data_IF_973436175835
#
_entry.id   IF_973436175835
#
_cell.length_a   1.000
_cell.length_b   1.000
_cell.length_c   1.000
_cell.angle_alpha   90.00
_cell.angle_beta   90.00
_cell.angle_gamma   90.00
#
_symmetry.space_group_name_H-M   'P 1'
#
loop_
_entity.id
_entity.type
_entity.pdbx_description
1 polymer ?
#
# COMPACT_ATOMS: atom_id res chain seq x y z
N UNK A 1 9.08 -9.34 -4.56
CA UNK A 1 9.53 -9.75 -2.88
C UNK A 1 7.84 -9.48 -2.32
N UNK A 2 7.45 -10.82 -1.31
CA UNK A 2 6.14 -10.23 -0.65
C UNK A 2 6.31 -10.71 0.64
N UNK A 3 5.06 -10.74 1.84
CA UNK A 3 5.47 -11.29 2.86
C UNK A 3 4.73 -12.25 2.81
N UNK A 4 3.67 -12.18 1.58
CA UNK A 4 2.64 -13.49 1.72
C UNK A 4 3.16 -14.71 0.86
N UNK A 5 3.50 -15.53 1.70
CA UNK A 5 4.16 -16.97 1.11
C UNK A 5 3.20 -17.53 -0.11
N UNK A 6 1.96 -17.37 -0.08
CA UNK A 6 0.88 -17.69 -1.04
C UNK A 6 0.94 -16.98 -2.28
N UNK A 7 0.71 -15.58 -2.12
CA UNK A 7 0.91 -14.53 -3.08
C UNK A 7 2.67 -15.10 -3.78
N UNK A 8 3.95 -15.44 -3.31
CA UNK A 8 5.06 -15.77 -4.16
C UNK A 8 4.80 -17.09 -4.84
N UNK A 9 4.09 -18.18 -3.95
CA UNK A 9 3.94 -19.34 -4.59
C UNK A 9 3.10 -18.80 -6.17
N UNK A 10 2.15 -18.42 -6.34
CA UNK A 10 1.69 -18.00 -7.13
C UNK A 10 2.49 -17.21 -8.26
N UNK A 11 2.78 -16.09 -7.60
CA UNK A 11 3.68 -15.53 -8.47
C UNK A 11 5.18 -16.54 -9.43
N UNK A 12 5.74 -16.88 -8.44
CA UNK A 12 6.99 -17.72 -8.93
C UNK A 12 6.38 -19.01 -10.05
N UNK A 13 4.77 -19.64 -9.95
CA UNK A 13 4.68 -20.56 -11.65
C UNK A 13 4.17 -19.94 -12.64
N UNK A 14 3.46 -18.14 -12.45
CA UNK A 14 3.09 -17.52 -13.33
C UNK A 14 4.46 -16.57 -13.93
N UNK A 15 5.62 -16.28 -13.14
CA UNK A 15 6.69 -15.80 -13.92
C UNK A 15 7.39 -17.07 -14.83
N UNK A 16 7.16 -18.64 -14.12
CA UNK A 16 8.27 -19.60 -14.40
C UNK A 16 7.41 -19.89 -16.38
N UNK A 17 6.16 -19.58 -16.10
CA UNK A 17 5.39 -19.76 -17.39
C UNK A 17 5.74 -18.93 -18.17
N UNK A 18 5.85 -17.43 -17.96
CA UNK A 18 6.47 -16.84 -18.73
C UNK A 18 7.55 -16.64 -19.56
N UNK A 19 8.60 -16.59 -18.65
CA UNK A 19 10.14 -17.21 -19.02
C UNK A 19 10.18 -18.20 -20.22
N UNK A 20 9.47 -19.67 -19.30
CA UNK A 20 9.55 -20.51 -20.71
C UNK A 20 9.00 -20.06 -22.34
N UNK A 21 8.11 -19.46 -22.54
CA UNK A 21 7.48 -18.67 -23.35
C UNK A 21 7.82 -18.01 -23.91
N UNK A 22 8.68 -16.75 -23.56
CA UNK A 22 9.67 -15.46 -24.34
C UNK A 22 10.98 -15.52 -24.73
N UNK A 23 12.08 -17.13 -24.40
CA UNK A 23 12.86 -17.35 -24.35
C UNK A 23 13.74 -15.93 -23.90
N UNK A 24 14.00 -15.68 -22.76
CA UNK A 24 15.01 -14.54 -22.46
C UNK A 24 16.27 -15.10 -22.56
N UNK A 25 17.33 -14.04 -22.13
CA UNK A 25 18.49 -13.92 -22.34
C UNK A 25 19.14 -15.48 -21.57
N UNK A 26 20.02 -16.06 -22.14
CA UNK A 26 20.27 -17.25 -20.77
C UNK A 26 20.75 -17.02 -19.27
N UNK A 27 21.30 -15.69 -19.50
CA UNK A 27 21.54 -15.38 -17.80
C UNK A 27 20.01 -14.56 -17.15
N UNK A 28 18.90 -14.73 -17.88
CA UNK A 28 18.02 -14.37 -17.04
C UNK A 28 17.66 -15.00 -15.64
N UNK A 29 17.66 -14.17 -14.47
CA UNK A 29 17.09 -14.73 -13.21
C UNK A 29 15.68 -13.97 -12.52
N UNK A 30 15.16 -14.85 -12.20
CA UNK A 30 14.11 -14.59 -11.25
C UNK A 30 14.37 -14.90 -9.98
N UNK A 31 14.49 -14.27 -9.03
CA UNK A 31 14.71 -14.46 -7.68
C UNK A 31 13.36 -14.06 -6.77
N UNK A 32 13.27 -14.34 -5.71
CA UNK A 32 11.83 -14.70 -4.84
C UNK A 32 11.68 -14.60 -3.84
N UNK A 33 11.67 -13.97 -2.41
CA UNK A 33 11.70 -13.77 -1.42
C UNK A 33 11.14 -13.17 -0.63
N UNK A 34 10.08 -14.26 0.30
CA UNK A 34 9.21 -14.14 1.45
C UNK A 34 10.17 -13.24 2.63
N UNK A 35 9.82 -12.10 2.12
CA UNK A 35 10.41 -10.60 3.13
C UNK A 35 9.79 -9.40 2.86
N UNK A 36 9.50 -8.91 3.82
CA UNK A 36 8.49 -7.75 3.74
C UNK A 36 9.66 -6.38 3.12
N UNK A 37 9.30 -6.01 2.62
CA UNK A 37 10.28 -4.51 0.94
C UNK A 37 10.93 -3.88 2.62
N UNK A 38 10.86 -3.66 3.54
CA UNK A 38 11.41 -2.68 4.73
C UNK A 38 12.79 -3.43 4.90
N UNK A 39 13.01 -4.90 4.36
CA UNK A 39 14.53 -5.37 4.29
C UNK A 39 15.01 -5.30 2.74
N UNK A 40 15.11 -4.53 1.74
CA UNK A 40 15.54 -4.45 0.41
C UNK A 40 16.64 -4.22 0.43
N UNK A 41 17.61 -3.67 1.47
CA UNK A 41 18.92 -3.21 1.67
C UNK A 41 19.73 -4.45 1.62
N UNK A 42 19.13 -5.20 3.35
CA UNK A 42 19.77 -6.63 3.31
C UNK A 42 19.63 -8.02 2.07
N UNK A 43 18.43 -7.39 1.50
CA UNK A 43 18.30 -8.89 0.91
C UNK A 43 19.39 -8.70 -0.89
N UNK A 44 19.12 -7.73 -0.96
CA UNK A 44 19.83 -7.18 -2.54
C UNK A 44 21.77 -7.32 -2.09
N UNK A 45 22.31 -7.41 -0.55
CA UNK A 45 23.61 -7.92 -0.07
C UNK A 45 23.95 -9.19 -0.35
N UNK A 46 22.25 -10.24 -0.58
CA UNK A 46 22.83 -11.63 -0.35
C UNK A 46 22.35 -11.87 -2.11
N UNK A 47 22.15 -10.91 -3.17
CA UNK A 47 22.20 -11.06 -4.52
C UNK A 47 23.31 -11.09 -4.82
N UNK A 48 23.66 -11.95 -5.66
CA UNK A 48 25.55 -11.77 -6.55
C UNK A 48 25.49 -10.87 -7.37
N UNK A 49 26.26 -10.53 -8.03
CA UNK A 49 26.41 -9.73 -9.17
C UNK A 49 24.98 -8.12 -9.20
N UNK A 50 24.78 -7.66 -7.98
CA UNK A 50 24.47 -6.15 -7.49
C UNK A 50 25.26 -5.56 -7.17
N UNK A 51 26.70 -5.04 -7.60
CA UNK A 51 27.90 -4.25 -7.54
C UNK A 51 27.18 -2.49 -7.50
N UNK A 52 26.02 -2.57 -8.56
CA UNK A 52 26.12 -0.55 -8.27
C UNK A 52 24.83 -0.18 -8.33
N UNK A 53 24.07 -1.23 -7.57
CA UNK A 53 22.26 -0.57 -7.31
C UNK A 53 21.93 -1.80 -8.60
N UNK A 54 20.43 -1.38 -8.19
CA UNK A 54 19.26 -1.49 -9.33
C UNK A 54 19.01 -0.53 -10.17
N UNK A 55 18.34 -0.78 -11.27
CA UNK A 55 18.14 -0.08 -12.35
C UNK A 55 16.52 0.51 -12.11
N UNK A 56 16.02 -0.59 -11.38
CA UNK A 56 14.43 -0.11 -11.40
C UNK A 56 14.01 -0.70 -9.99
N UNK A 57 12.99 0.05 -9.07
CA UNK A 57 12.17 -0.92 -8.18
C UNK A 57 10.65 -0.38 -8.13
N UNK A 58 10.21 -0.88 -8.03
CA UNK A 58 8.51 -1.03 -8.40
C UNK A 58 7.61 -1.07 -6.92
N UNK A 59 6.93 -0.63 -6.38
CA UNK A 59 6.21 -0.57 -4.78
C UNK A 59 4.56 -0.36 -5.44
N UNK A 60 3.67 -1.14 -5.48
CA UNK A 60 2.15 -1.85 -5.39
C UNK A 60 1.79 -1.98 -4.24
N UNK A 61 1.64 -0.60 -3.37
CA UNK A 61 0.88 -0.72 -2.09
C UNK A 61 -0.33 -1.35 -2.00
N UNK A 62 -0.15 -1.99 -1.05
CA UNK A 62 -1.56 -2.62 -0.22
C UNK A 62 -1.90 -3.83 -0.06
N UNK A 63 -3.00 -4.43 -0.90
CA UNK A 63 -3.34 -5.67 -0.94
C UNK A 63 -3.87 -6.51 -2.10
N UNK A 64 -3.26 -7.89 -2.40
CA UNK A 64 -3.72 -8.43 -3.38
C UNK A 64 -5.03 -9.13 -3.32
N UNK A 65 -5.56 -9.20 -4.65
CA UNK A 65 -6.91 -9.82 -4.96
C UNK A 65 -7.04 -11.03 -4.06
N UNK A 66 -6.03 -11.94 -3.89
CA UNK A 66 -6.14 -12.99 -3.50
C UNK A 66 -6.64 -12.86 -1.66
N UNK A 67 -6.31 -12.28 -1.28
CA UNK A 67 -6.16 -11.59 0.02
C UNK A 67 -7.72 -11.32 0.59
N UNK A 68 -8.04 -10.28 -0.66
CA UNK A 68 -9.35 -9.70 -0.61
C UNK A 68 -10.56 -10.59 -1.37
N UNK A 69 -10.24 -11.62 -2.32
CA UNK A 69 -11.06 -12.70 -2.24
C UNK A 69 -11.28 -13.65 -1.73
N UNK A 70 -10.24 -13.91 -0.62
CA UNK A 70 -10.42 -15.16 0.21
C UNK A 70 -10.89 -14.62 1.21
N UNK A 71 -12.28 -15.07 1.46
CA UNK A 71 -12.89 -14.53 3.26
C UNK A 71 -12.22 -15.08 4.28
N UNK A 72 -11.20 -15.94 4.82
CA UNK A 72 -10.80 -16.95 5.16
C UNK A 72 -9.43 -15.86 6.07
N UNK A 73 -8.98 -14.87 5.05
CA UNK A 73 -7.96 -13.88 5.26
C UNK A 73 -8.72 -12.40 6.21
N UNK A 74 -10.10 -12.21 6.00
CA UNK A 74 -10.51 -11.32 6.99
C UNK A 74 -10.86 -10.35 6.14
N UNK A 75 -9.84 -9.54 5.07
CA UNK A 75 -10.48 -8.39 4.49
C UNK A 75 -11.35 -7.56 4.27
N UNK A 76 -12.18 -8.67 3.57
CA UNK A 76 -13.21 -8.41 2.84
C UNK A 76 -14.29 -7.65 3.39
N UNK A 77 -14.83 -6.63 3.34
CA UNK A 77 -16.04 -5.82 4.11
C UNK A 77 -17.41 -6.75 4.01
N UNK A 78 -17.21 -7.49 2.22
CA UNK A 78 -18.80 -8.00 1.70
C UNK A 78 -19.20 -9.16 2.39
N UNK A 79 -17.78 -10.04 2.62
CA UNK A 79 -18.07 -11.52 3.17
C UNK A 79 -17.36 -11.38 4.59
N UNK A 80 -17.93 -12.52 5.11
CA UNK A 80 -17.94 -12.45 6.46
C UNK A 80 -16.40 -14.13 6.52
N UNK A 81 -16.07 -13.72 7.56
CA UNK A 81 -14.80 -14.24 8.04
C UNK A 81 -14.19 -13.89 8.93
N UNK A 82 -12.75 -14.61 9.65
CA UNK A 82 -12.26 -14.38 11.04
C UNK A 82 -11.64 -12.58 10.45
N UNK A 83 -11.61 -12.16 11.84
CA UNK A 83 -10.96 -11.03 12.40
C UNK A 83 -9.48 -11.10 12.52
N UNK A 84 -9.09 -11.60 11.23
CA UNK A 84 -7.31 -11.41 10.90
C UNK A 84 -6.67 -10.67 10.53
N UNK A 85 -6.93 -10.14 9.02
CA UNK A 85 -6.03 -9.02 8.18
C UNK A 85 -4.75 -8.92 8.31
N UNK A 86 -4.17 -10.23 8.33
CA UNK A 86 -2.63 -10.57 8.37
C UNK A 86 -2.23 -10.75 7.10
N UNK A 87 -0.86 -9.70 6.72
CA UNK A 87 -0.60 -9.95 5.21
C UNK A 87 0.45 -11.11 5.33
N UNK A 88 1.39 -10.98 6.22
CA UNK A 88 1.79 -12.11 6.48
C UNK A 88 1.42 -12.88 7.30
N UNK A 89 0.85 -14.56 7.04
CA UNK A 89 0.16 -15.25 7.95
C UNK A 89 0.67 -15.64 9.19
N UNK A 90 2.01 -15.56 9.33
CA UNK A 90 2.90 -15.53 10.05
C UNK A 90 3.21 -14.63 11.21
N UNK A 91 2.97 -13.69 11.12
CA UNK A 91 2.82 -12.12 12.34
C UNK A 91 1.81 -12.65 13.49
N UNK A 92 2.36 -12.35 14.33
CA UNK A 92 0.96 -12.03 15.34
C UNK A 92 0.12 -11.45 15.71
N UNK A 93 -0.19 -10.26 15.51
CA UNK A 93 -1.52 -9.37 15.67
C UNK A 93 -2.20 -9.47 14.49
N UNK A 94 -3.23 -9.81 15.31
CA UNK A 94 -4.73 -10.02 14.57
C UNK A 94 -5.57 -9.02 14.48
N UNK A 95 -6.44 -8.22 13.76
CA UNK A 95 -7.45 -7.31 13.80
C UNK A 95 -8.31 -7.88 15.25
N UNK A 96 -8.64 -8.87 15.48
CA UNK A 96 -9.27 -9.56 16.45
C UNK A 96 -8.43 -9.11 18.06
N UNK A 97 -7.38 -9.08 17.56
CA UNK A 97 -6.16 -8.84 19.29
C UNK A 97 -6.62 -7.28 19.97
N UNK A 98 -6.48 -6.50 18.49
CA UNK A 98 -6.99 -4.63 18.54
C UNK A 98 -8.26 -4.59 18.98
N UNK A 99 -9.05 -4.94 18.51
CA UNK A 99 -10.48 -4.69 18.80
C UNK A 99 -11.03 -5.48 20.58
N UNK A 100 -10.39 -6.31 20.55
CA UNK A 100 -10.86 -7.34 22.08
C UNK A 100 -9.65 -6.99 22.57
N UNK A 101 -8.60 -6.48 22.77
CA UNK A 101 -7.36 -6.52 23.80
C UNK A 101 -6.81 -4.66 23.96
N UNK A 102 -6.70 -4.44 22.63
CA UNK A 102 -6.09 -2.49 22.89
C UNK A 102 -7.14 -1.87 23.36
N UNK A 103 -6.39 -0.76 24.66
CA UNK A 103 -7.20 0.35 25.45
C UNK A 103 -8.37 1.26 23.74
N UNK A 104 -9.18 1.47 24.65
CA UNK A 104 -10.34 2.05 23.82
C UNK A 104 -9.57 3.42 22.59
N UNK A 105 -8.77 3.97 23.67
CA UNK A 105 -7.77 5.10 22.69
C UNK A 105 -7.74 4.70 21.85
N UNK A 106 -6.80 3.76 22.45
CA UNK A 106 -5.84 3.50 20.49
C UNK A 106 -6.57 2.62 19.73
N UNK A 107 -7.68 2.34 20.56
CA UNK A 107 -8.54 1.78 19.32
C UNK A 107 -9.44 3.20 18.30
N UNK A 108 -9.58 3.78 19.40
CA UNK A 108 -10.15 5.79 19.06
C UNK A 108 -9.24 6.36 18.09
N UNK A 109 -7.50 6.10 18.43
CA UNK A 109 -6.56 7.01 17.97
C UNK A 109 -5.87 6.03 16.10
N UNK A 110 -6.55 4.74 15.96
CA UNK A 110 -5.95 4.04 14.63
C UNK A 110 -7.28 3.95 14.22
N UNK A 111 -8.66 4.45 14.45
CA UNK A 111 -9.70 4.94 13.59
C UNK A 111 -9.98 6.30 12.88
N UNK A 112 -9.19 7.24 13.91
CA UNK A 112 -9.55 8.26 13.85
C UNK A 112 -8.18 8.70 12.09
N UNK A 113 -6.87 7.98 12.88
CA UNK A 113 -5.74 8.72 12.20
C UNK A 113 -5.60 7.91 10.91
N UNK A 114 -5.68 6.50 11.06
CA UNK A 114 -5.45 5.46 9.92
C UNK A 114 -7.11 5.16 9.00
N UNK A 115 -7.69 5.24 9.27
CA UNK A 115 -9.33 5.11 8.83
C UNK A 115 -10.11 6.84 8.37
N UNK A 116 -9.22 7.64 8.75
CA UNK A 116 -9.23 8.74 8.52
C UNK A 116 -11.19 9.16 8.82
N UNK A 117 -11.72 8.47 9.96
CA UNK A 117 -13.11 8.12 10.38
C UNK A 117 -13.60 8.68 11.33
N UNK A 118 -14.27 10.17 10.70
CA UNK A 118 -15.00 11.35 11.83
C UNK A 118 -15.88 11.12 12.80
N UNK A 119 -16.25 9.96 12.50
CA UNK A 119 -17.62 9.06 13.36
C UNK A 119 -16.41 8.28 14.56
N UNK A 120 -15.59 8.44 14.40
CA UNK A 120 -14.24 7.64 14.95
C UNK A 120 -14.94 7.54 16.91
N UNK A 121 -14.99 8.81 17.27
CA UNK A 121 -15.66 8.37 19.07
C UNK A 121 -17.09 7.29 19.03
N UNK A 122 -18.05 7.36 18.68
CA UNK A 122 -18.79 6.61 18.26
C UNK A 122 -18.66 5.37 18.01
N UNK A 123 -18.05 5.14 17.46
CA UNK A 123 -17.41 3.67 16.93
C UNK A 123 -16.44 3.16 17.91
N UNK A 124 -15.45 4.25 18.88
CA UNK A 124 -14.98 3.07 20.02
C UNK A 124 -15.92 2.91 20.73
N UNK A 125 -16.82 4.00 20.90
CA UNK A 125 -17.64 3.30 22.29
C UNK A 125 -18.25 2.02 21.95
N UNK A 126 -18.74 1.97 20.61
CA UNK A 126 -19.66 0.71 20.07
C UNK A 126 -19.31 -0.43 20.18
N UNK A 127 -17.89 -0.31 20.02
CA UNK A 127 -16.26 -1.80 19.83
C UNK A 127 -16.35 -1.67 21.78
N UNK A 128 -16.07 -0.91 22.19
CA UNK A 128 -16.01 -1.10 23.29
C UNK A 128 -17.57 -1.66 24.20
N UNK A 129 -18.48 -1.56 24.20
CA UNK A 129 -19.55 -1.74 24.31
C UNK A 129 -19.70 -3.56 23.75
N UNK A 130 -19.46 -3.84 22.34
CA UNK A 130 -19.50 -5.13 21.84
C UNK A 130 -18.25 -5.89 22.53
N UNK A 131 -17.04 -5.55 23.18
CA UNK A 131 -15.94 -6.00 23.84
C UNK A 131 -16.74 -6.24 25.12
N UNK A 132 -17.68 -6.00 25.78
CA UNK A 132 -17.79 -6.43 27.04
C UNK A 132 -19.36 -7.20 26.99
N UNK A 133 -19.42 -6.81 26.24
CA UNK A 133 -20.88 -8.44 25.62
C UNK A 133 -20.01 -9.83 24.92
N UNK A 134 -19.20 -10.34 25.25
CA UNK A 134 -18.00 -11.41 24.51
C UNK A 134 -17.20 -10.91 23.63
N UNK A 135 -16.81 -10.03 22.94
CA UNK A 135 -16.12 -9.35 21.97
C UNK A 135 -16.74 -9.96 20.60
N UNK A 136 -15.20 -9.62 19.86
CA UNK A 136 -16.14 -9.27 18.01
C UNK A 136 -14.99 -10.67 17.77
N UNK A 137 -15.65 -11.51 17.07
CA UNK A 137 -14.59 -12.80 16.34
C UNK A 137 -14.26 -13.22 15.26
N UNK A 138 -16.00 -11.95 14.08
CA UNK A 138 -15.89 -12.51 12.86
C UNK A 138 -16.16 -10.95 12.40
N UNK A 139 -15.67 -10.67 11.02
CA UNK A 139 -15.91 -9.53 9.86
C UNK A 139 -17.42 -8.88 9.37
N UNK A 140 -18.16 -9.96 9.75
CA UNK A 140 -19.59 -10.13 10.30
C UNK A 140 -19.84 -9.25 10.99
N UNK A 141 -20.00 -9.41 12.22
CA UNK A 141 -19.98 -8.92 13.54
C UNK A 141 -19.15 -7.78 13.81
N UNK A 142 -18.62 -7.42 13.60
CA UNK A 142 -17.75 -6.13 12.96
C UNK A 142 -18.57 -4.88 12.71
N UNK A 143 -18.93 -5.29 10.72
CA UNK A 143 -19.72 -4.84 10.10
C UNK A 143 -21.01 -4.30 10.45
N UNK A 144 -21.75 -5.32 11.53
CA UNK A 144 -22.69 -5.02 12.09
C UNK A 144 -23.02 -3.94 13.35
N UNK A 145 -22.16 -3.75 14.11
CA UNK A 145 -21.23 -3.20 14.74
C UNK A 145 -21.36 -1.68 14.23
N UNK A 146 -20.66 -1.68 13.00
CA UNK A 146 -20.50 -0.50 12.14
C UNK A 146 -22.15 -0.34 11.34
N UNK A 147 -22.84 -0.73 11.23
CA UNK A 147 -24.07 -0.78 10.26
C UNK A 147 -24.84 0.12 11.65
N UNK A 148 -25.19 -0.34 12.80
CA UNK A 148 -25.17 0.18 13.88
C UNK A 148 -25.64 1.51 14.10
N UNK A 149 -24.60 2.01 13.45
CA UNK A 149 -23.70 3.20 14.27
C UNK A 149 -23.68 4.53 12.64
N UNK A 150 -24.48 4.00 11.71
CA UNK A 150 -24.25 4.63 10.17
C UNK A 150 -25.96 4.85 9.86
N UNK A 151 -26.61 6.04 10.30
CA UNK A 151 -27.76 5.94 10.15
C UNK A 151 -28.03 5.96 8.61
N UNK A 152 -29.16 5.87 8.30
CA UNK A 152 -29.83 5.49 6.70
C UNK A 152 -29.86 6.21 6.42
N UNK A 153 -30.20 8.01 6.81
CA UNK A 153 -30.10 8.88 6.19
C UNK A 153 -29.16 10.02 6.25
N UNK A 154 -27.58 9.45 6.67
CA UNK A 154 -26.11 9.97 6.13
C UNK A 154 -25.61 8.99 5.22
N UNK A 155 -26.08 9.21 3.86
CA UNK A 155 -25.56 8.89 3.10
C UNK A 155 -25.55 7.65 2.15
N UNK A 156 -26.91 7.12 2.65
CA UNK A 156 -28.05 6.14 1.66
C UNK A 156 -26.97 4.91 2.23
N UNK A 157 -27.38 3.31 1.05
CA UNK A 157 -27.36 2.29 1.31
C UNK A 157 -25.55 2.30 1.70
N UNK A 158 -24.93 3.45 0.65
CA UNK A 158 -23.18 3.35 0.60
C UNK A 158 -23.22 4.03 2.18
N UNK A 159 -23.53 4.82 2.80
CA UNK A 159 -23.49 5.57 3.74
C UNK A 159 -22.06 4.41 4.93
N UNK A 160 -22.61 3.07 5.19
CA UNK A 160 -22.09 2.18 5.73
C UNK A 160 -21.19 1.50 5.02
N UNK A 161 -20.77 1.36 3.97
CA UNK A 161 -20.00 0.94 3.08
C UNK A 161 -18.83 1.27 3.44
N UNK A 162 -18.94 2.81 2.95
CA UNK A 162 -17.69 3.74 3.34
C UNK A 162 -17.01 3.95 4.74
N UNK A 163 -18.08 4.10 5.78
CA UNK A 163 -17.48 4.08 6.85
C UNK A 163 -16.73 2.34 7.43
N UNK A 164 -17.07 1.20 6.81
CA UNK A 164 -16.44 0.01 7.13
C UNK A 164 -15.07 0.02 6.14
N UNK A 165 -15.46 0.36 5.19
CA UNK A 165 -13.75 0.50 4.43
C UNK A 165 -12.83 1.37 5.04
N UNK A 166 -13.23 2.30 5.41
CA UNK A 166 -12.42 3.23 6.07
C UNK A 166 -11.93 2.36 8.03
N UNK A 167 -12.72 1.89 8.58
CA UNK A 167 -12.48 1.01 10.11
C UNK A 167 -11.30 0.08 9.23
N UNK A 168 -12.23 -1.24 8.26
CA UNK A 168 -11.07 -2.08 7.74
C UNK A 168 -9.42 -1.50 7.29
N UNK A 169 -9.64 -0.37 6.53
CA UNK A 169 -8.08 0.36 6.81
C UNK A 169 -7.64 0.67 7.45
N UNK A 170 -8.36 1.21 8.62
CA UNK A 170 -8.18 1.03 10.00
C UNK A 170 -6.55 0.26 10.43
N UNK A 171 -7.75 -0.86 11.01
CA UNK A 171 -7.24 -2.29 11.20
C UNK A 171 -5.91 -2.84 9.93
N UNK A 172 -6.28 -3.00 8.94
CA UNK A 172 -5.12 -3.60 8.04
C UNK A 172 -4.10 -2.27 9.01
N UNK A 173 -3.53 -1.52 8.17
CA UNK A 173 -3.08 -0.70 8.59
C UNK A 173 -2.39 -0.41 9.63
N UNK A 174 -2.79 -0.82 11.28
CA UNK A 174 -2.74 -1.45 12.47
C UNK A 174 -1.98 -2.85 12.60
N UNK A 175 -2.72 -4.07 11.87
CA UNK A 175 -2.05 -5.00 11.82
C UNK A 175 -0.61 -5.53 11.31
N UNK A 176 -0.76 -4.05 10.59
CA UNK A 176 0.51 -4.41 9.31
C UNK A 176 1.43 -3.60 9.62
N UNK A 177 1.53 -2.90 10.31
CA UNK A 177 2.14 -1.18 10.43
C UNK A 177 2.67 -0.60 9.28
N UNK A 178 1.41 -0.67 8.17
CA UNK A 178 2.50 -0.25 7.26
C UNK A 178 2.82 1.09 6.47
N UNK A 179 2.30 1.54 7.53
CA UNK A 179 2.55 3.57 7.20
C UNK A 179 4.06 3.34 8.14
N UNK A 180 4.18 3.05 9.11
CA UNK A 180 5.57 2.87 9.84
C UNK A 180 6.62 2.49 8.74
N UNK A 181 6.01 1.47 8.15
CA UNK A 181 6.82 0.54 7.06
C UNK A 181 7.45 1.29 6.24
N UNK A 182 6.58 2.15 5.66
CA UNK A 182 5.77 3.27 4.16
C UNK A 182 7.10 4.27 4.51
N UNK A 183 7.32 4.69 5.64
CA UNK A 183 8.34 5.80 6.02
C UNK A 183 9.34 6.30 6.14
N UNK A 184 9.97 4.37 6.30
CA UNK A 184 11.32 3.70 5.90
C UNK A 184 11.72 3.49 4.83
N UNK A 185 11.31 2.93 4.16
CA UNK A 185 11.37 1.51 3.38
C UNK A 185 11.55 2.20 1.50
N UNK A 186 10.88 3.42 1.36
CA UNK A 186 10.71 4.16 0.29
C UNK A 186 12.46 4.70 0.25
N UNK A 187 13.08 5.20 1.10
CA UNK A 187 14.34 5.78 1.08
C UNK A 187 15.38 4.34 1.20
N UNK A 188 14.98 3.29 1.95
CA UNK A 188 15.86 2.38 1.36
C UNK A 188 15.99 1.69 0.32
N UNK A 189 14.84 1.75 -0.25
CA UNK A 189 14.71 1.39 -1.78
C UNK A 189 15.61 2.71 -2.87
N UNK A 190 15.49 3.38 -2.57
CA UNK A 190 16.26 4.87 -3.04
C UNK A 190 17.67 4.62 -3.21
N UNK A 191 18.04 4.10 -1.77
CA UNK A 191 19.56 3.92 -1.75
C UNK A 191 19.96 2.93 -2.81
N UNK A 192 19.28 1.76 -2.74
CA UNK A 192 19.42 0.57 -3.47
C UNK A 192 19.84 0.98 -5.01
N UNK A 193 18.92 2.05 -5.52
CA UNK A 193 18.89 2.11 -6.84
C UNK A 193 20.44 2.59 -7.11
N UNK A 194 21.00 2.25 -9.07
CA UNK A 194 21.99 2.51 -9.48
C UNK A 194 22.16 4.18 -10.14
N UNK A 195 22.90 4.38 -10.14
CA UNK A 195 22.77 6.18 -11.08
C UNK A 195 21.62 5.74 -11.73
N UNK A 196 20.88 6.96 -12.38
CA UNK A 196 19.23 7.14 -13.70
C UNK A 196 18.52 6.01 -13.07
N UNK A 197 18.31 5.39 -12.04
CA UNK A 197 17.73 4.00 -11.49
C UNK A 197 16.28 4.69 -11.39
N UNK A 198 15.50 3.56 -11.13
CA UNK A 198 13.90 5.03 -11.04
C UNK A 198 13.45 4.13 -9.54
N UNK A 199 12.39 4.69 -8.68
CA UNK A 199 11.93 4.30 -7.81
C UNK A 199 10.54 4.58 -8.28
N UNK A 200 9.51 3.66 -8.36
CA UNK A 200 7.70 3.57 -8.91
C UNK A 200 7.04 3.45 -7.57
N UNK A 201 6.25 4.18 -7.20
CA UNK A 201 5.53 3.61 -6.13
C UNK A 201 4.07 3.74 -6.37
N UNK A 202 3.17 3.19 -6.70
CA UNK A 202 1.85 2.81 -6.49
C UNK A 202 0.83 2.83 -5.14
N UNK A 203 0.34 4.10 -4.45
CA UNK A 203 -0.47 3.77 -3.35
C UNK A 203 -2.17 3.71 -3.82
N UNK A 204 -2.71 3.63 -2.83
CA UNK A 204 -4.77 3.53 -2.87
C UNK A 204 -4.74 4.16 -1.98
N UNK A 205 -4.21 4.62 -0.93
CA UNK A 205 -5.05 5.81 -0.43
C UNK A 205 -3.93 6.97 0.05
N UNK A 206 -4.66 8.04 0.61
CA UNK A 206 -4.44 9.88 0.84
C UNK A 206 -3.17 9.41 1.89
N UNK A 207 -2.93 8.40 2.93
CA UNK A 207 -1.81 8.43 4.09
C UNK A 207 -1.17 7.73 2.85
N UNK A 208 -0.78 6.64 2.60
CA UNK A 208 0.30 6.18 2.06
C UNK A 208 0.77 7.36 0.65
N UNK A 209 0.08 7.53 -0.10
CA UNK A 209 0.54 9.04 -1.15
C UNK A 209 1.10 10.39 -0.38
N UNK A 210 0.68 11.05 0.70
CA UNK A 210 0.87 11.71 1.43
C UNK A 210 2.37 11.32 2.06
N UNK A 211 3.09 9.83 2.27
CA UNK A 211 4.23 9.45 3.24
C UNK A 211 5.10 9.60 1.81
N UNK A 212 4.70 9.25 0.58
CA UNK A 212 5.71 8.62 -0.35
C UNK A 212 6.45 10.46 -0.81
N UNK A 213 5.06 10.59 -1.13
CA UNK A 213 5.59 12.54 -1.71
C UNK A 213 6.81 12.80 -0.41
N UNK A 214 5.98 13.34 0.94
CA UNK A 214 6.93 13.54 1.68
C UNK A 214 8.50 13.27 1.80
N UNK A 215 8.48 11.69 2.00
CA UNK A 215 9.87 10.73 1.58
C UNK A 215 10.69 11.60 -0.01
N UNK A 216 9.96 11.46 -0.64
CA UNK A 216 10.86 12.20 -2.22
C UNK A 216 11.02 13.30 -2.04
N UNK A 217 10.15 14.43 -1.16
CA UNK A 217 10.86 15.55 -1.18
C UNK A 217 11.90 15.78 -0.33
N UNK A 218 12.27 14.69 1.00
CA UNK A 218 13.09 14.77 1.75
C UNK A 218 13.99 14.42 1.36
N UNK A 219 14.25 13.52 0.00
CA UNK A 219 15.37 12.88 -0.75
C UNK A 219 16.05 14.01 -1.60
N UNK A 220 15.26 14.86 -2.43
CA UNK A 220 15.99 16.00 -3.57
C UNK A 220 16.35 17.23 -2.50
N UNK A 221 16.29 17.20 -1.03
CA UNK A 221 16.59 18.39 -0.56
C UNK A 221 15.78 19.51 -0.52
N UNK A 222 15.80 20.35 0.25
CA UNK A 222 14.54 21.64 0.54
C UNK A 222 14.79 22.77 -0.59
N UNK A 223 16.81 22.73 -1.21
CA UNK A 223 16.75 23.69 -2.25
C UNK A 223 15.94 23.11 -3.29
N UNK A 224 15.81 21.89 -3.27
CA UNK A 224 15.15 20.89 -4.87
C UNK A 224 13.50 21.73 -4.73
N UNK A 225 12.76 22.27 -3.99
CA UNK A 225 11.30 22.06 -3.66
C UNK A 225 10.94 23.33 -4.91
N UNK A 226 12.07 23.84 -4.83
CA UNK A 226 10.92 25.67 -5.89
C UNK A 226 11.89 25.24 -6.84
N UNK A 227 12.54 24.13 -7.79
CA UNK A 227 13.05 23.63 -8.35
C UNK A 227 12.62 22.97 -9.73
N UNK A 228 11.19 24.19 -10.19
CA UNK A 228 9.94 23.04 -10.70
C UNK A 228 9.99 23.45 -12.36
N UNK A 229 10.61 21.87 -13.20
CA UNK A 229 10.64 22.46 -14.92
C UNK A 229 9.45 21.78 -15.38
N UNK A 230 8.23 22.44 -16.08
CA UNK A 230 7.60 22.01 -17.07
C UNK A 230 8.75 21.23 -18.21
N UNK A 231 8.66 20.18 -18.70
CA UNK A 231 9.14 19.37 -19.98
C UNK A 231 8.03 20.19 -20.67
N UNK A 232 8.55 20.41 -21.57
CA UNK A 232 7.74 20.86 -22.94
C UNK A 232 7.83 19.66 -24.11
N UNK A 233 6.49 18.95 -24.59
CA UNK A 233 6.38 18.12 -25.19
C UNK A 233 6.98 17.60 -26.26
N UNK A 234 7.93 17.04 -26.77
CA UNK A 234 9.29 17.48 -28.12
C UNK A 234 10.69 16.74 -27.42
N UNK A 235 11.21 16.53 -26.18
CA UNK A 235 12.41 16.31 -25.97
C UNK A 235 12.59 14.84 -26.00
N UNK A 236 11.93 14.06 -26.57
CA UNK A 236 11.79 12.46 -25.91
C UNK A 236 10.08 11.81 -26.17
N UNK A 237 9.92 11.62 -27.11
CA UNK A 237 8.51 10.65 -27.59
C UNK A 237 8.21 9.75 -26.59
N UNK A 238 9.53 8.73 -26.22
CA UNK A 238 9.22 7.78 -25.48
C UNK A 238 9.10 7.96 -23.94
N UNK A 239 8.88 9.44 -23.07
CA UNK A 239 8.97 9.63 -22.07
C UNK A 239 7.78 10.71 -22.04
N UNK A 240 6.41 10.61 -22.59
CA UNK A 240 5.67 11.57 -22.64
C UNK A 240 4.85 11.71 -21.34
N UNK A 241 4.95 10.51 -20.64
CA UNK A 241 4.42 10.91 -18.98
C UNK A 241 4.71 11.76 -18.24
N UNK A 242 5.55 12.23 -18.49
CA UNK A 242 6.91 13.32 -17.42
C UNK A 242 6.08 14.48 -17.94
N UNK A 243 5.42 15.13 -17.13
CA UNK A 243 4.71 16.42 -17.56
C UNK A 243 5.45 18.29 -16.96
N UNK A 244 6.04 17.29 -15.67
CA UNK A 244 6.93 18.58 -14.49
C UNK A 244 7.53 17.57 -13.77
N UNK A 245 8.79 17.84 -13.05
CA UNK A 245 9.69 17.39 -12.85
C UNK A 245 9.98 18.61 -11.22
N UNK A 246 10.45 17.97 -10.29
CA UNK A 246 11.27 18.78 -9.70
C UNK A 246 12.94 17.84 -9.16
N UNK A 247 13.36 18.87 -9.25
CA UNK A 247 15.21 18.44 -9.27
C UNK A 247 15.67 18.85 -7.94
N UNK A 248 16.57 17.93 -7.53
CA UNK A 248 17.41 18.45 -6.40
C UNK A 248 18.18 17.53 -6.39
N UNK A 249 19.57 17.40 -5.36
CA UNK A 249 20.51 17.35 -4.86
C UNK A 249 20.81 15.69 -5.23
N UNK A 250 19.90 15.17 -4.67
CA UNK A 250 20.18 13.46 -4.77
C UNK A 250 19.31 12.68 -5.91
N UNK A 251 18.23 13.12 -6.64
CA UNK A 251 17.32 12.65 -7.40
C UNK A 251 16.24 14.00 -7.76
N UNK A 252 15.46 13.45 -8.91
CA UNK A 252 14.88 14.22 -9.57
C UNK A 252 13.92 13.31 -9.29
N UNK A 253 12.04 14.24 -9.11
CA UNK A 253 10.95 14.01 -8.77
C UNK A 253 10.26 13.52 -10.37
N UNK A 254 9.88 12.93 -10.79
CA UNK A 254 9.44 12.65 -12.30
C UNK A 254 8.31 13.32 -12.80
N UNK A 255 7.27 12.67 -11.16
CA UNK A 255 5.79 13.38 -10.82
C UNK A 255 5.43 14.19 -10.18
N UNK A 256 5.28 15.56 -10.39
CA UNK A 256 5.18 16.52 -9.47
C UNK A 256 3.51 16.53 -8.97
N UNK A 257 2.73 15.45 -9.86
CA UNK A 257 1.75 15.30 -9.82
C UNK A 257 1.16 13.74 -9.65
N UNK A 258 1.01 12.68 -8.45
CA UNK A 258 0.86 11.51 -9.34
C UNK A 258 -0.03 11.03 -10.44
N UNK A 259 0.45 10.27 -11.12
CA UNK A 259 -0.41 9.75 -12.35
C UNK A 259 -1.68 9.18 -11.54
N UNK A 260 -2.73 9.36 -12.12
CA UNK A 260 -3.95 8.31 -12.21
C UNK A 260 -4.55 7.39 -13.08
N UNK A 261 -5.35 6.45 -12.66
CA UNK A 261 -5.88 5.96 -13.75
C UNK A 261 -6.70 6.54 -14.71
N UNK A 262 -6.78 6.22 -15.56
CA UNK A 262 -8.02 6.85 -16.76
C UNK A 262 -9.44 6.61 -16.29
N UNK A 263 -10.61 7.13 -17.15
CA UNK A 263 -11.81 6.78 -17.05
C UNK A 263 -12.02 5.03 -17.89
N UNK A 264 -11.13 5.18 -18.68
CA UNK A 264 -11.22 3.83 -19.60
C UNK A 264 -10.83 2.39 -18.43
N UNK A 265 -9.84 3.35 -17.80
CA UNK A 265 -9.21 2.17 -17.18
C UNK A 265 -9.78 1.52 -15.71
N UNK A 266 -10.65 2.86 -14.75
CA UNK A 266 -11.39 2.22 -14.02
C UNK A 266 -12.06 1.96 -14.33
N UNK A 267 -13.20 2.00 -15.49
CA UNK A 267 -14.18 1.16 -16.08
C UNK A 267 -13.96 -0.55 -16.18
N UNK A 268 -13.11 -0.39 -16.79
CA UNK A 268 -12.24 -2.14 -16.67
C UNK A 268 -12.04 -2.96 -15.40
N UNK A 269 -11.29 -2.33 -14.18
CA UNK A 269 -10.87 -2.19 -12.99
C UNK A 269 -11.06 -1.08 -11.44
N UNK A 270 -12.21 -1.41 -11.35
CA UNK A 270 -12.48 -0.55 -10.17
C UNK A 270 -11.85 -0.27 -9.01
N UNK A 271 -10.51 -1.75 -8.76
CA UNK A 271 -9.87 -1.41 -7.87
C UNK A 271 -8.69 -0.54 -8.01
N UNK A 272 -8.43 -0.06 -9.03
CA UNK A 272 -7.77 1.01 -9.53
C UNK A 272 -8.06 2.68 -9.57
N UNK A 273 -9.47 2.72 -8.99
CA UNK A 273 -9.98 4.43 -8.94
C UNK A 273 -8.73 5.00 -8.11
N UNK A 274 -8.41 4.60 -7.04
CA UNK A 274 -7.74 5.32 -6.34
C UNK A 274 -6.37 5.28 -6.21
N UNK A 275 -5.80 4.26 -6.98
CA UNK A 275 -4.21 4.38 -7.74
C UNK A 275 -3.68 5.66 -7.65
N UNK A 276 -2.30 5.85 -7.64
CA UNK A 276 -1.86 7.37 -7.57
C UNK A 276 -0.29 6.48 -7.94
N UNK A 277 0.23 6.99 -8.96
CA UNK A 277 1.77 6.79 -9.16
C UNK A 277 2.32 7.91 -8.77
N UNK A 278 3.84 7.57 -8.11
CA UNK A 278 4.86 8.49 -8.43
C UNK A 278 6.35 8.07 -8.97
N UNK A 279 7.00 8.45 -9.09
CA UNK A 279 8.17 8.24 -9.85
C UNK A 279 9.15 8.99 -9.29
N UNK A 280 10.48 8.35 -8.90
CA UNK A 280 11.64 9.45 -8.63
C UNK A 280 12.49 8.56 -9.34
N UNK A 281 13.67 9.36 -9.77
CA UNK A 281 14.95 9.14 -10.54
C UNK A 281 16.41 9.47 -9.59
N UNK A 282 17.08 8.58 -9.90
CA UNK A 282 18.77 8.56 -8.83
C UNK A 282 19.25 9.64 -10.07
N UNK A 283 19.90 10.19 -9.44
CA UNK A 283 21.34 11.27 -9.75
C UNK A 283 22.33 10.19 -10.16
#
# INVERSE_FOLDING_TARGET
MDVDPLALRMARSRINAAISHSHPHPNFQALTFVKNFRHIRSLLTQVDHISSGVDGILMDLGMSSMQVNNPARGFSVLANGPLDMRMDPQASLKAEDILNSWPDSEVGRILRDYGEERNWRLLQNKLAQARLQGGLHSTGELVDVIRSTTPGTKGGRQGWIKTATRVFQALRIAVNDELKTLEDSPHACFDCLAPEGRLAVISFHSLEDRIVKQVFLKIIGEEGRDSVRKIKGGEDEKELWIRQTIQGSNGTILTKRPITPSEKEEGFNRRRRSAKLRVIQKL
#
